data_IF_941829452275
#
_entry.id   IF_941829452275
#
_cell.length_a   1.000
_cell.length_b   1.000
_cell.length_c   1.000
_cell.angle_alpha   90.00
_cell.angle_beta   90.00
_cell.angle_gamma   90.00
#
_symmetry.space_group_name_H-M   'P 1'
#
loop_
_entity.id
_entity.type
_entity.pdbx_description
1 polymer ?
#
# COMPACT_ATOMS: atom_id res chain seq x y z
N UNK A 1 -15.70 -14.13 10.15
CA UNK A 1 -14.22 -15.36 9.63
C UNK A 1 -13.19 -14.18 10.00
N UNK A 2 -12.21 -15.13 11.36
CA UNK A 2 -10.90 -14.75 12.45
C UNK A 2 -10.23 -14.11 11.15
N UNK A 3 -9.64 -12.62 10.90
CA UNK A 3 -9.25 -11.63 9.98
C UNK A 3 -7.51 -12.39 10.72
N UNK A 4 -7.03 -13.78 9.87
CA UNK A 4 -5.84 -14.10 10.33
C UNK A 4 -5.00 -13.14 10.31
N UNK A 5 -4.78 -12.64 9.72
CA UNK A 5 -4.00 -11.48 9.54
C UNK A 5 -4.10 -10.63 10.87
N UNK A 6 -5.14 -10.00 11.15
CA UNK A 6 -5.30 -8.98 12.98
C UNK A 6 -4.85 -9.68 13.78
N UNK A 7 -5.19 -11.25 13.58
CA UNK A 7 -4.37 -12.30 14.66
C UNK A 7 -3.09 -12.58 14.73
N UNK A 8 -2.10 -12.39 13.75
CA UNK A 8 -0.84 -12.32 13.29
C UNK A 8 0.05 -10.68 13.90
N UNK A 9 -0.84 -9.80 13.46
CA UNK A 9 -0.64 -8.24 14.01
C UNK A 9 -0.70 -8.67 15.55
N UNK A 10 -1.54 -8.92 15.97
CA UNK A 10 -1.31 -8.73 17.55
C UNK A 10 -0.75 -10.05 18.50
N UNK A 11 -0.50 -10.93 17.51
CA UNK A 11 0.77 -11.61 17.92
C UNK A 11 2.47 -11.09 17.99
N UNK A 12 2.50 -10.31 16.54
CA UNK A 12 3.66 -9.23 16.47
C UNK A 12 3.86 -8.35 17.36
N UNK A 13 3.01 -7.70 17.73
CA UNK A 13 3.18 -6.88 18.97
C UNK A 13 2.82 -7.27 20.52
N UNK A 14 3.06 -8.64 20.51
CA UNK A 14 3.02 -9.20 21.72
C UNK A 14 4.75 -10.21 21.86
N UNK A 15 4.89 -9.82 20.67
CA UNK A 15 6.78 -9.94 20.71
C UNK A 15 6.75 -11.14 19.91
N UNK A 16 6.22 -11.82 19.16
CA UNK A 16 5.97 -12.84 17.90
C UNK A 16 6.59 -12.46 17.13
N UNK A 17 7.55 -13.72 16.82
CA UNK A 17 8.62 -12.77 15.65
C UNK A 17 7.64 -12.88 14.30
N UNK A 18 7.59 -12.05 13.45
CA UNK A 18 6.65 -11.79 12.65
C UNK A 18 6.62 -12.79 11.15
N UNK A 19 7.77 -13.98 10.70
CA UNK A 19 7.70 -15.03 10.10
C UNK A 19 6.53 -15.91 11.05
N UNK A 20 6.93 -15.63 12.46
CA UNK A 20 5.62 -17.12 13.06
C UNK A 20 4.54 -16.47 12.81
N UNK A 21 4.01 -15.44 13.34
CA UNK A 21 3.05 -14.79 13.27
C UNK A 21 2.38 -14.74 11.99
N UNK A 22 3.25 -14.50 11.02
CA UNK A 22 2.05 -14.40 9.54
C UNK A 22 2.22 -15.85 8.74
N UNK A 23 2.62 -16.99 9.47
CA UNK A 23 2.57 -18.00 8.63
C UNK A 23 1.65 -18.35 7.70
N UNK A 24 0.69 -18.25 8.17
CA UNK A 24 -0.72 -18.12 7.54
C UNK A 24 -1.50 -17.78 6.96
N UNK A 25 -1.13 -16.13 7.42
CA UNK A 25 -1.43 -15.24 6.41
C UNK A 25 -1.57 -15.28 4.76
N UNK A 26 -2.91 -15.40 4.19
CA UNK A 26 -2.95 -15.31 2.96
C UNK A 26 -2.79 -13.36 2.14
N UNK A 27 -2.78 -13.55 1.03
CA UNK A 27 -2.51 -12.18 0.34
C UNK A 27 -3.56 -11.10 0.75
N UNK A 28 -4.69 -12.34 0.77
CA UNK A 28 -6.43 -11.31 0.51
C UNK A 28 -6.86 -10.93 1.99
N UNK A 29 -6.18 -11.59 2.67
CA UNK A 29 -6.52 -10.97 4.03
C UNK A 29 -5.68 -9.89 4.45
N UNK A 30 -4.39 -9.67 3.52
CA UNK A 30 -3.64 -8.73 3.57
C UNK A 30 -4.20 -7.38 3.07
N UNK A 31 -4.58 -7.42 1.82
CA UNK A 31 -5.27 -6.45 0.84
C UNK A 31 -6.66 -6.12 1.64
N UNK A 32 -7.44 -7.14 2.08
CA UNK A 32 -8.89 -6.84 3.07
C UNK A 32 -8.62 -5.91 4.20
N UNK A 33 -7.49 -6.23 4.92
CA UNK A 33 -6.81 -4.79 6.07
C UNK A 33 -6.50 -3.65 5.38
N UNK A 34 -6.02 -3.87 4.58
CA UNK A 34 -5.46 -2.26 4.23
C UNK A 34 -6.68 -1.47 3.19
N UNK A 35 -7.55 -1.96 2.67
CA UNK A 35 -8.59 -1.74 2.51
C UNK A 35 -9.67 -1.70 3.61
N UNK A 36 -9.63 -2.42 4.71
CA UNK A 36 -10.40 -1.53 5.69
C UNK A 36 -9.97 -0.67 6.55
N UNK A 37 -8.98 -0.28 6.78
CA UNK A 37 -7.96 0.81 7.43
C UNK A 37 -8.50 1.81 6.61
N UNK A 38 -8.81 1.82 5.04
CA UNK A 38 -8.37 3.16 4.32
C UNK A 38 -10.53 3.67 4.51
N UNK A 39 -11.25 2.19 4.29
CA UNK A 39 -12.74 2.44 5.01
C UNK A 39 -13.39 3.16 6.08
N UNK A 40 -12.33 2.81 6.98
CA UNK A 40 -12.26 3.37 8.67
C UNK A 40 -11.66 5.07 8.80
N UNK A 41 -10.88 5.12 7.84
CA UNK A 41 -10.30 6.54 7.25
C UNK A 41 -11.12 7.38 6.18
N UNK A 42 -12.65 6.85 6.03
CA UNK A 42 -13.69 7.69 4.93
C UNK A 42 -13.13 7.75 3.20
N UNK A 43 -11.75 6.86 3.05
CA UNK A 43 -11.57 6.39 2.06
C UNK A 43 -12.46 5.90 1.02
N UNK A 44 -13.30 6.12 0.00
CA UNK A 44 -13.80 5.22 -1.26
C UNK A 44 -12.72 4.24 -2.10
N UNK A 45 -12.61 2.82 -1.24
CA UNK A 45 -12.28 1.81 -2.57
C UNK A 45 -12.29 0.58 -2.92
N UNK A 46 -11.62 0.87 -3.68
CA UNK A 46 -11.54 -0.45 -5.02
C UNK A 46 -10.27 -1.51 -5.06
N UNK A 47 -10.81 -2.83 -5.01
CA UNK A 47 -9.90 -3.87 -4.93
C UNK A 47 -9.40 -4.14 -5.78
N UNK A 48 -8.35 -4.83 -6.23
CA UNK A 48 -7.89 -5.45 -7.87
C UNK A 48 -7.91 -4.89 -8.80
N UNK A 49 -7.93 -3.59 -8.71
CA UNK A 49 -8.76 -2.45 -10.09
C UNK A 49 -7.60 -3.12 -11.02
N UNK A 50 -7.81 -3.38 -12.69
CA UNK A 50 -7.53 -3.55 -13.55
C UNK A 50 -7.59 -2.61 -14.32
N UNK A 51 -6.37 -2.06 -15.34
CA UNK A 51 -6.38 -1.09 -16.46
C UNK A 51 -5.87 -2.01 -17.46
N UNK A 52 -6.25 -2.05 -18.63
CA UNK A 52 -6.11 -2.31 -19.89
C UNK A 52 -4.98 -1.15 -20.93
N UNK A 53 -4.50 -1.99 -21.65
CA UNK A 53 -3.44 -1.40 -22.19
C UNK A 53 -2.26 -0.63 -22.19
N UNK A 54 -1.58 -1.47 -21.15
CA UNK A 54 -1.22 -2.28 -21.20
C UNK A 54 -1.99 -2.98 -19.73
N UNK A 55 -1.90 -4.24 -19.65
CA UNK A 55 -2.73 -4.79 -18.65
C UNK A 55 -2.17 -4.52 -17.39
N UNK A 56 -2.69 -3.95 -16.38
CA UNK A 56 -2.18 -3.89 -14.81
C UNK A 56 -2.86 -3.92 -13.79
N UNK A 57 -2.19 -3.91 -12.88
CA UNK A 57 -3.05 -3.94 -11.24
C UNK A 57 -2.67 -3.36 -10.19
N UNK A 58 -3.45 -2.52 -9.64
CA UNK A 58 -3.78 -1.72 -8.39
C UNK A 58 -4.14 -3.19 -7.78
N UNK A 59 -3.29 -3.40 -6.41
CA UNK A 59 -4.18 -4.20 -5.31
C UNK A 59 -5.48 -3.40 -4.34
N UNK A 60 -5.16 -2.25 -4.29
CA UNK A 60 -6.28 -1.30 -3.58
C UNK A 60 -5.69 0.22 -3.87
N UNK A 61 -6.73 0.73 -4.32
CA UNK A 61 -7.18 2.38 -4.78
C UNK A 61 -8.29 2.99 -3.98
N UNK A 62 -7.30 3.80 -3.02
CA UNK A 62 -8.55 4.55 -1.69
C UNK A 62 -8.47 5.69 -2.21
N UNK A 63 -9.63 6.37 -2.43
CA UNK A 63 -9.55 7.74 -2.99
C UNK A 63 -10.69 8.57 -1.94
N UNK A 64 -9.66 9.47 -1.39
CA UNK A 64 -10.22 10.88 -0.67
C UNK A 64 -9.90 12.20 -0.74
N UNK A 65 -10.65 13.05 -0.48
CA UNK A 65 -10.41 14.35 -0.75
C UNK A 65 -9.99 15.01 -2.23
N UNK A 66 -10.45 14.08 -3.48
CA UNK A 66 -9.75 14.44 -4.77
C UNK A 66 -8.21 13.65 -5.23
N UNK A 67 -7.78 13.06 -3.87
CA UNK A 67 -6.15 12.50 -4.22
C UNK A 67 -6.69 10.82 -4.23
N UNK A 68 -6.31 10.29 -5.18
CA UNK A 68 -6.08 8.62 -4.91
C UNK A 68 -4.67 7.96 -4.52
N UNK A 69 -4.58 7.33 -3.59
CA UNK A 69 -3.58 6.35 -3.05
C UNK A 69 -3.94 5.47 -3.95
N UNK A 70 -3.11 5.05 -4.48
CA UNK A 70 -2.91 3.86 -5.40
C UNK A 70 -1.61 2.68 -4.42
N UNK A 71 -2.48 1.69 -4.29
CA UNK A 71 -1.58 0.98 -3.42
C UNK A 71 -1.24 -0.72 -3.79
N UNK A 72 0.07 -0.63 -3.68
CA UNK A 72 0.73 -2.28 -3.80
C UNK A 72 1.09 -3.08 -2.97
N UNK A 73 0.69 -4.58 -2.09
CA UNK A 73 0.88 -5.55 -1.52
C UNK A 73 1.87 -5.72 -1.23
N UNK A 74 2.62 -6.18 -0.23
CA UNK A 74 3.72 -6.68 -0.72
C UNK A 74 4.54 -7.46 0.46
N UNK A 75 4.98 -8.85 0.47
CA UNK A 75 4.95 -10.06 1.40
C UNK A 75 6.80 -10.27 1.38
N UNK A 76 7.83 -9.34 1.67
CA UNK A 76 9.05 -9.24 1.26
C UNK A 76 10.01 -9.66 2.37
N UNK A 77 10.07 -10.93 2.79
CA UNK A 77 11.46 -11.11 3.71
C UNK A 77 12.69 -10.67 3.56
N UNK A 78 13.17 -10.79 2.56
CA UNK A 78 14.65 -9.89 1.90
C UNK A 78 14.51 -9.57 0.64
N UNK A 79 15.01 -8.41 0.55
CA UNK A 79 14.99 -7.71 -0.90
C UNK A 79 16.35 -6.72 -1.14
N UNK A 80 17.28 -6.96 -2.46
CA UNK A 80 18.63 -5.83 -2.59
C UNK A 80 17.41 -4.75 -2.90
N UNK A 81 18.43 -3.93 -2.90
CA UNK A 81 18.13 -2.55 -3.35
C UNK A 81 17.51 -2.16 -4.84
N UNK A 82 18.55 -2.77 -5.74
CA UNK A 82 18.17 -2.79 -7.07
C UNK A 82 16.43 -3.53 -7.11
N UNK A 83 16.69 -4.25 -6.31
CA UNK A 83 14.88 -5.22 -6.55
C UNK A 83 13.65 -4.33 -6.25
N UNK A 84 13.89 -3.66 -4.85
CA UNK A 84 13.61 -2.82 -4.58
C UNK A 84 13.37 -1.50 -5.53
N UNK A 85 13.98 -0.60 -6.12
CA UNK A 85 14.23 0.29 -6.89
C UNK A 85 13.20 0.06 -8.31
N UNK A 86 13.18 -1.09 -8.58
CA UNK A 86 12.81 -1.34 -9.80
C UNK A 86 11.33 -1.98 -9.44
N UNK A 87 10.56 -2.54 -7.91
CA UNK A 87 9.55 -2.20 -7.78
C UNK A 87 8.40 -0.80 -7.80
N UNK A 88 9.43 -0.29 -7.01
CA UNK A 88 9.09 1.30 -6.75
C UNK A 88 8.90 2.31 -8.07
N UNK A 89 9.58 1.88 -9.50
CA UNK A 89 9.54 2.46 -10.83
C UNK A 89 8.43 2.05 -11.32
N UNK A 90 8.06 0.56 -11.22
CA UNK A 90 6.92 -0.03 -11.71
C UNK A 90 5.36 0.55 -11.03
N UNK A 91 5.35 0.85 -9.58
CA UNK A 91 3.95 1.67 -9.18
C UNK A 91 4.15 2.80 -9.77
N UNK A 92 5.36 3.77 -9.69
CA UNK A 92 5.34 4.98 -10.12
C UNK A 92 4.64 5.05 -11.54
N UNK A 93 5.16 4.02 -12.68
CA UNK A 93 4.56 3.70 -13.78
C UNK A 93 3.11 3.34 -13.69
N UNK A 94 2.29 2.36 -13.08
CA UNK A 94 0.82 2.31 -13.10
C UNK A 94 0.05 3.69 -12.42
N UNK A 95 0.90 4.09 -11.18
CA UNK A 95 0.00 5.86 -11.17
C UNK A 95 -0.09 6.33 -12.18
N UNK A 96 1.26 7.01 -12.86
CA UNK A 96 1.46 7.26 -14.19
C UNK A 96 -0.34 6.77 -14.95
N UNK A 97 -0.59 5.49 -15.43
CA UNK A 97 -1.16 5.14 -16.50
C UNK A 97 -2.30 5.70 -15.82
N UNK A 98 -2.67 5.24 -14.42
CA UNK A 98 -3.84 5.09 -13.71
C UNK A 98 -4.57 6.54 -13.93
N UNK A 99 -3.91 7.87 -13.67
CA UNK A 99 -4.35 9.15 -14.14
C UNK A 99 -4.25 9.68 -15.54
N UNK A 100 -4.06 8.72 -16.21
CA UNK A 100 -4.16 8.89 -17.82
C UNK A 100 -5.49 8.31 -18.33
N UNK A 101 -5.94 7.68 -17.57
CA UNK A 101 -7.70 6.82 -17.68
C UNK A 101 -8.05 6.77 -17.10
N UNK A 102 -8.36 7.92 -15.78
CA UNK A 102 -9.48 7.95 -14.95
C UNK A 102 -9.59 9.56 -15.20
N UNK A 103 -10.38 10.45 -14.24
CA UNK A 103 -10.57 12.09 -13.83
C UNK A 103 -10.36 12.61 -12.35
N UNK A 104 -9.51 11.21 -11.70
CA UNK A 104 -8.48 11.96 -10.58
C UNK A 104 -7.60 13.35 -10.71
N UNK A 105 -7.51 13.94 -9.98
CA UNK A 105 -6.87 15.71 -10.22
C UNK A 105 -5.51 14.76 -9.78
N UNK A 106 -5.40 14.13 -8.69
CA UNK A 106 -3.48 13.63 -8.04
C UNK A 106 -3.83 12.40 -7.65
N UNK A 107 -3.01 11.74 -7.64
CA UNK A 107 -2.73 10.00 -7.65
C UNK A 107 -1.16 10.05 -6.90
N UNK A 108 -1.44 9.20 -5.92
CA UNK A 108 0.13 9.18 -5.30
C UNK A 108 0.48 7.67 -5.11
N UNK A 109 1.60 6.97 -5.23
CA UNK A 109 1.96 5.30 -5.00
C UNK A 109 2.57 5.31 -3.88
N UNK A 110 1.54 4.14 -3.39
CA UNK A 110 2.29 3.89 -1.94
C UNK A 110 2.30 1.74 -1.75
N UNK A 111 3.45 1.51 -1.25
CA UNK A 111 3.61 0.01 -1.28
C UNK A 111 3.47 -0.05 0.23
N UNK A 112 2.93 -1.00 0.98
CA UNK A 112 2.33 -2.02 1.85
C UNK A 112 3.17 -3.19 1.96
N UNK A 113 3.95 -3.56 3.21
CA UNK A 113 4.56 -4.61 3.69
C UNK A 113 4.07 -5.21 4.72
N UNK A 114 4.51 -6.50 4.65
CA UNK A 114 4.57 -6.96 5.75
C UNK A 114 5.42 -7.16 7.04
N UNK A 115 6.83 -8.00 6.27
CA UNK A 115 7.60 -7.56 6.97
C UNK A 115 9.36 -6.48 7.49
N UNK A 116 8.63 -5.36 6.74
CA UNK A 116 9.47 -4.26 7.42
C UNK A 116 9.24 -3.40 8.61
N UNK A 117 10.20 -3.29 9.15
CA UNK A 117 10.62 -2.83 10.59
C UNK A 117 9.93 -1.32 10.66
N UNK A 118 9.74 -0.14 9.75
CA UNK A 118 9.91 1.14 9.40
C UNK A 118 9.44 1.62 7.97
N UNK A 119 8.58 2.60 7.93
CA UNK A 119 8.40 3.25 6.64
C UNK A 119 9.60 3.76 6.30
N UNK A 120 9.84 3.75 4.64
CA UNK A 120 10.82 4.26 3.81
C UNK A 120 10.77 4.60 2.62
N UNK A 121 11.34 6.06 2.18
CA UNK A 121 11.23 6.68 1.21
C UNK A 121 11.89 5.79 -0.29
N UNK A 122 11.40 5.68 -1.16
CA UNK A 122 12.45 5.42 -2.24
C UNK A 122 12.20 6.13 -3.24
N UNK A 123 12.31 6.89 -4.12
CA UNK A 123 12.02 8.03 -4.89
C UNK A 123 10.85 8.36 -4.77
N UNK A 124 10.66 8.77 -3.12
CA UNK A 124 9.70 9.53 -2.48
C UNK A 124 8.41 8.82 -2.72
N UNK A 125 8.56 7.39 -2.92
CA UNK A 125 7.39 6.34 -2.83
C UNK A 125 7.61 5.53 -1.55
N UNK A 126 6.62 5.76 -0.58
CA UNK A 126 6.33 5.46 1.14
C UNK A 126 6.20 3.79 0.59
N UNK A 127 7.09 2.81 1.38
CA UNK A 127 6.90 1.71 1.62
C UNK A 127 6.65 1.62 3.33
N UNK A 128 5.36 1.13 3.38
CA UNK A 128 5.02 1.32 5.03
C UNK A 128 4.54 -0.09 5.55
N UNK A 129 5.45 -0.46 6.31
CA UNK A 129 4.55 -1.46 7.15
C UNK A 129 3.13 -1.48 7.68
N UNK A 130 2.35 -2.56 7.53
CA UNK A 130 1.14 -2.35 7.63
C UNK A 130 0.36 -2.33 8.90
N UNK A 131 1.58 -2.60 9.94
CA UNK A 131 1.61 -2.36 11.56
C UNK A 131 1.55 -0.44 11.74
N UNK A 132 1.73 -0.01 10.89
CA UNK A 132 2.22 1.69 10.57
C UNK A 132 1.41 2.41 9.62
N UNK A 133 0.27 1.32 9.01
CA UNK A 133 -0.18 2.21 7.87
C UNK A 133 -1.51 3.41 7.78
N UNK A 134 -1.89 2.51 9.12
CA UNK A 134 -3.33 3.10 9.92
C UNK A 134 -2.90 5.20 10.23
N UNK A 135 -1.49 4.75 10.84
CA UNK A 135 -1.10 6.00 11.59
C UNK A 135 -0.61 6.35 9.93
N UNK A 136 0.06 6.51 9.16
CA UNK A 136 0.83 6.86 7.84
C UNK A 136 -0.43 7.38 6.96
N UNK A 137 -1.61 6.71 6.91
CA UNK A 137 -2.90 7.17 6.53
C UNK A 137 -3.29 8.67 7.02
N UNK A 138 -3.43 8.93 8.28
CA UNK A 138 -3.83 9.68 9.37
C UNK A 138 -3.04 11.17 9.10
N UNK A 139 -1.42 10.55 8.80
CA UNK A 139 -0.26 11.87 8.61
C UNK A 139 0.09 11.98 6.53
N UNK A 140 -1.09 11.38 6.13
CA UNK A 140 -0.79 11.08 4.69
C UNK A 140 -1.24 12.35 3.89
N UNK A 141 -2.27 13.45 3.98
CA UNK A 141 -2.26 14.64 3.71
C UNK A 141 -1.25 15.50 4.01
N UNK A 142 -0.91 15.75 5.54
CA UNK A 142 -0.01 16.57 6.37
C UNK A 142 1.55 16.23 5.25
N UNK A 143 1.87 15.40 4.40
CA UNK A 143 3.22 15.07 4.42
C UNK A 143 2.78 14.28 2.57
N UNK A 144 1.68 15.26 2.06
CA UNK A 144 1.86 15.18 0.56
C UNK A 144 2.65 15.87 -0.39
N UNK A 145 4.11 16.79 0.00
CA UNK A 145 5.44 17.55 -0.14
C UNK A 145 5.87 16.96 -0.62
N UNK A 146 5.99 15.83 0.54
CA UNK A 146 7.26 14.10 0.80
C UNK A 146 7.19 13.58 -0.15
N UNK A 147 5.78 13.38 -0.57
CA UNK A 147 5.07 12.15 -1.54
C UNK A 147 5.36 12.16 -2.56
N UNK A 148 5.68 11.28 -3.54
CA UNK A 148 5.18 11.45 -5.04
C UNK A 148 4.25 11.68 -5.75
N UNK A 149 3.45 12.69 -6.06
CA UNK A 149 2.38 12.42 -6.50
C UNK A 149 2.30 12.93 -7.97
N UNK A 150 1.04 12.46 -8.76
CA UNK A 150 0.80 12.28 -10.36
C UNK A 150 -0.03 13.01 -10.56
N UNK A 151 0.10 13.91 -11.00
CA UNK A 151 -1.60 15.24 -11.59
C UNK A 151 -1.80 14.79 -12.62
N UNK A 152 -2.73 15.25 -13.02
CA UNK A 152 -3.24 15.47 -14.65
C UNK A 152 -2.89 15.75 -15.47
#
# INVERSE_FOLDING_TARGET
MENKLKDAISAIKSGVPIEEASRDVDWKDFEGLVAEILESKNFEVTRNFRMKKPTMEIDVVGIHLGTAVLIDCKHWKRMTNSALENIVLKQIDRVKHYVTITDEVMAAPVIVTLYQEGVKLVNKVPIVPVMQFSSFIDEFYGNLEEIRTVEK
#
